data_IF_954515265749
#
_entry.id   IF_954515265749
#
_cell.length_a   1.000
_cell.length_b   1.000
_cell.length_c   1.000
_cell.angle_alpha   90.00
_cell.angle_beta   90.00
_cell.angle_gamma   90.00
#
_symmetry.space_group_name_H-M   'P 1'
#
loop_
_entity.id
_entity.type
_entity.pdbx_description
1 polymer ?
#
# COMPACT_ATOMS: atom_id res chain seq x y z
N UNK A 1 -45.98 14.52 -26.56
CA UNK A 1 -45.35 14.22 -25.01
C UNK A 1 -43.67 14.02 -25.48
N UNK A 2 -43.32 15.26 -24.34
CA UNK A 2 -41.76 15.25 -24.81
C UNK A 2 -41.29 14.98 -23.14
N UNK A 3 -40.75 13.53 -22.43
CA UNK A 3 -39.83 13.59 -21.27
C UNK A 3 -39.28 14.75 -20.91
N UNK A 4 -39.41 15.36 -19.45
CA UNK A 4 -38.25 15.87 -18.91
C UNK A 4 -37.50 15.10 -18.35
N UNK A 5 -36.56 15.09 -18.72
CA UNK A 5 -35.20 14.57 -18.30
C UNK A 5 -34.80 15.27 -16.29
N UNK A 6 -35.38 15.16 -15.77
CA UNK A 6 -34.62 15.78 -14.54
C UNK A 6 -33.52 15.34 -13.99
N UNK A 7 -32.46 16.20 -13.62
CA UNK A 7 -31.20 15.58 -13.81
C UNK A 7 -31.12 14.99 -11.82
N UNK A 8 -30.54 14.52 -11.70
CA UNK A 8 -30.65 13.54 -9.94
C UNK A 8 -29.43 14.70 -8.67
N UNK A 9 -28.61 15.65 -9.80
CA UNK A 9 -27.22 16.15 -9.12
C UNK A 9 -27.90 17.53 -8.92
N UNK A 10 -27.76 17.73 -7.75
CA UNK A 10 -28.12 19.16 -7.18
C UNK A 10 -26.87 20.45 -8.52
N UNK A 11 -27.42 21.02 -8.90
CA UNK A 11 -26.89 22.15 -9.37
C UNK A 11 -25.92 23.07 -8.86
N UNK A 12 -24.50 23.09 -8.38
CA UNK A 12 -23.93 23.69 -7.43
C UNK A 12 -24.18 25.49 -7.80
N UNK A 13 -24.22 26.10 -7.36
CA UNK A 13 -24.48 27.28 -7.57
C UNK A 13 -23.05 27.63 -7.42
N UNK A 14 -22.74 28.81 -8.61
CA UNK A 14 -20.97 29.06 -8.51
C UNK A 14 -21.03 30.13 -7.59
N UNK A 15 -21.91 30.64 -7.54
CA UNK A 15 -21.65 31.83 -6.09
C UNK A 15 -21.28 31.35 -4.57
N UNK A 16 -21.56 30.14 -4.65
CA UNK A 16 -20.82 29.66 -3.25
C UNK A 16 -19.06 29.76 -2.98
N UNK A 17 -19.06 28.97 -4.61
CA UNK A 17 -16.93 29.23 -4.92
C UNK A 17 -16.13 30.34 -4.99
N UNK A 18 -16.96 31.86 -4.56
CA UNK A 18 -16.46 32.88 -4.67
C UNK A 18 -16.31 33.99 -3.42
N UNK A 19 -17.10 33.42 -2.17
CA UNK A 19 -17.09 34.09 -0.83
C UNK A 19 -15.41 33.13 0.31
N UNK A 20 -14.94 32.23 -0.12
CA UNK A 20 -14.07 31.51 0.66
C UNK A 20 -12.81 32.14 0.54
N UNK A 21 -12.43 33.38 0.83
CA UNK A 21 -11.36 33.29 1.50
C UNK A 21 -10.43 32.62 2.17
N UNK A 22 -10.07 31.76 1.78
CA UNK A 22 -8.91 30.53 2.55
C UNK A 22 -8.03 31.17 3.30
N UNK A 23 -7.99 31.18 4.52
CA UNK A 23 -6.31 32.25 5.28
C UNK A 23 -5.53 31.44 4.71
N UNK A 24 -5.05 32.36 3.32
CA UNK A 24 -3.40 32.33 2.99
C UNK A 24 -2.76 32.13 4.34
N UNK A 25 -2.99 30.94 5.03
CA UNK A 25 -2.00 31.04 5.89
C UNK A 25 -0.22 31.12 5.30
N UNK A 26 0.29 32.20 5.72
CA UNK A 26 1.77 32.70 5.14
C UNK A 26 2.41 31.54 5.63
N UNK A 27 2.59 30.53 4.72
CA UNK A 27 3.77 29.33 4.60
C UNK A 27 5.05 30.37 4.32
N UNK A 28 5.67 30.65 5.08
CA UNK A 28 7.48 31.23 4.99
C UNK A 28 7.92 30.03 4.55
N UNK A 29 8.26 29.82 3.24
CA UNK A 29 8.68 28.65 2.88
C UNK A 29 10.23 29.19 3.36
N UNK A 30 11.04 28.29 3.44
CA UNK A 30 12.90 28.56 3.67
C UNK A 30 13.28 28.66 1.90
N UNK A 31 14.09 29.77 1.93
CA UNK A 31 14.80 30.00 0.45
C UNK A 31 15.77 28.73 0.62
N UNK A 32 15.93 28.46 -0.78
CA UNK A 32 16.43 27.55 -1.33
C UNK A 32 18.09 26.98 -0.73
N UNK A 33 18.64 28.23 -0.23
CA UNK A 33 20.08 28.26 0.43
C UNK A 33 19.49 27.54 2.42
N UNK A 34 18.56 27.60 2.51
CA UNK A 34 18.42 27.52 4.26
C UNK A 34 17.41 26.15 4.29
N UNK A 35 17.02 25.50 3.19
CA UNK A 35 16.58 23.77 3.11
C UNK A 35 17.78 23.15 3.11
N UNK A 36 18.58 22.85 3.70
CA UNK A 36 19.72 21.67 3.36
C UNK A 36 19.27 20.50 2.98
N UNK A 37 18.71 20.20 1.90
CA UNK A 37 18.08 18.87 1.17
C UNK A 37 19.22 17.50 1.70
N UNK A 38 19.99 17.83 1.67
CA UNK A 38 20.99 16.90 2.35
C UNK A 38 20.92 16.06 3.59
N UNK A 39 20.40 16.93 4.08
CA UNK A 39 20.29 17.04 6.19
C UNK A 39 18.99 16.18 6.38
N UNK A 40 17.96 16.89 5.40
CA UNK A 40 16.70 16.39 5.36
C UNK A 40 16.52 14.99 4.30
N UNK A 41 17.32 14.62 3.73
CA UNK A 41 17.30 13.07 3.07
C UNK A 41 18.20 12.57 4.27
N UNK A 42 19.08 13.01 5.14
CA UNK A 42 19.84 12.14 6.10
C UNK A 42 18.47 12.08 7.47
N UNK A 43 17.80 13.03 7.75
CA UNK A 43 16.75 12.86 8.28
C UNK A 43 15.77 12.08 8.00
N UNK A 44 15.29 12.20 6.68
CA UNK A 44 14.59 10.83 6.38
C UNK A 44 14.79 9.29 6.14
N UNK A 45 16.50 9.57 5.99
CA UNK A 45 17.18 8.19 5.98
C UNK A 45 16.67 7.26 7.23
N UNK A 46 16.05 7.81 8.40
CA UNK A 46 16.06 7.33 9.45
C UNK A 46 14.12 6.70 9.48
N UNK A 47 13.82 7.59 8.81
CA UNK A 47 12.59 6.59 8.13
C UNK A 47 12.68 5.46 7.52
N UNK A 48 12.78 4.46 8.02
CA UNK A 48 12.69 3.07 7.89
C UNK A 48 11.67 2.61 6.62
N UNK A 49 12.36 2.57 5.23
CA UNK A 49 11.43 1.84 4.14
C UNK A 49 12.46 1.44 2.50
N UNK A 50 13.20 2.08 2.30
CA UNK A 50 14.00 1.42 1.33
C UNK A 50 15.12 1.25 1.59
N UNK A 51 15.65 0.54 2.46
CA UNK A 51 16.22 -0.36 2.45
C UNK A 51 16.37 -1.55 1.35
N UNK A 52 17.42 -1.71 0.79
CA UNK A 52 17.35 -3.38 -0.04
C UNK A 52 17.41 -4.05 1.25
N UNK A 53 16.35 -4.74 1.69
CA UNK A 53 16.52 -5.89 2.73
C UNK A 53 16.45 -6.73 2.20
N UNK A 54 17.08 -7.48 2.45
CA UNK A 54 17.64 -9.13 1.82
C UNK A 54 16.33 -9.60 1.91
N UNK A 55 15.94 -9.92 0.90
CA UNK A 55 14.30 -10.68 1.20
C UNK A 55 14.17 -12.26 2.14
N UNK A 56 13.27 -12.38 3.12
CA UNK A 56 13.41 -12.98 3.86
C UNK A 56 13.43 -14.98 3.11
N UNK A 57 14.47 -15.72 2.98
CA UNK A 57 14.16 -16.80 2.41
C UNK A 57 12.82 -17.61 2.21
N UNK A 58 12.75 -18.21 1.50
CA UNK A 58 10.92 -18.66 1.03
C UNK A 58 10.21 -19.81 2.25
N UNK A 59 10.95 -19.53 3.28
CA UNK A 59 10.68 -20.55 4.34
C UNK A 59 10.47 -19.04 5.64
N UNK A 60 10.71 -18.34 5.86
CA UNK A 60 10.58 -17.07 6.36
C UNK A 60 9.33 -16.40 6.48
N UNK A 61 8.55 -16.83 5.40
CA UNK A 61 7.25 -16.08 5.00
C UNK A 61 6.81 -17.45 5.76
N UNK A 62 6.22 -18.31 5.41
CA UNK A 62 5.64 -19.24 6.46
C UNK A 62 5.68 -19.54 7.86
N UNK A 63 6.96 -18.77 8.27
CA UNK A 63 7.05 -18.79 9.55
C UNK A 63 6.22 -17.31 10.31
N UNK A 64 6.44 -16.37 9.47
CA UNK A 64 5.20 -15.59 10.00
C UNK A 64 4.02 -15.77 9.77
N UNK A 65 3.41 -16.87 8.68
CA UNK A 65 2.21 -17.22 8.67
C UNK A 65 1.94 -17.94 9.13
N UNK A 66 2.54 -18.75 10.10
CA UNK A 66 2.54 -19.79 11.34
C UNK A 66 1.74 -19.23 12.59
N UNK A 67 2.85 -17.88 13.08
CA UNK A 67 2.89 -17.35 13.56
C UNK A 67 1.77 -16.38 14.03
N UNK A 68 1.09 -15.78 12.82
CA UNK A 68 0.25 -14.92 12.65
C UNK A 68 -1.33 -15.93 13.00
N UNK A 69 -1.53 -17.42 12.57
CA UNK A 69 -2.62 -18.19 12.52
C UNK A 69 -2.98 -18.23 14.48
N UNK A 70 -1.31 -18.24 14.67
CA UNK A 70 -1.34 -18.83 16.78
C UNK A 70 -1.48 -17.54 17.14
N UNK A 71 -0.82 -16.18 17.07
CA UNK A 71 -1.79 -14.83 17.56
C UNK A 71 -2.89 -14.56 17.36
N UNK A 72 -3.97 -14.69 16.24
CA UNK A 72 -4.83 -13.90 15.91
C UNK A 72 -5.98 -15.01 15.30
N UNK A 73 -5.27 -16.54 15.03
CA UNK A 73 -6.21 -17.61 14.81
C UNK A 73 -6.48 -17.44 13.51
N UNK A 74 -7.45 -18.78 12.69
CA UNK A 74 -7.42 -19.88 11.80
C UNK A 74 -8.59 -18.53 11.38
N UNK A 75 -9.72 -17.88 11.81
CA UNK A 75 -10.62 -17.24 11.19
C UNK A 75 -9.98 -15.84 10.45
N UNK A 76 -8.91 -15.46 11.65
CA UNK A 76 -8.71 -13.78 10.93
C UNK A 76 -7.50 -14.24 9.87
N UNK A 77 -6.93 -15.31 9.84
CA UNK A 77 -5.78 -15.59 9.17
C UNK A 77 -7.02 -15.58 7.79
N UNK A 78 -8.14 -16.57 7.70
CA UNK A 78 -9.42 -16.91 6.51
C UNK A 78 -9.64 -15.32 5.89
N UNK A 79 -9.81 -14.70 6.74
CA UNK A 79 -10.29 -13.25 6.04
C UNK A 79 -9.24 -12.15 5.68
N UNK A 80 -7.92 -12.39 6.08
CA UNK A 80 -6.99 -11.40 5.86
C UNK A 80 -6.60 -12.23 4.07
N UNK A 81 -6.65 -13.85 3.91
CA UNK A 81 -6.40 -14.42 2.55
C UNK A 81 -7.39 -13.81 1.85
N UNK A 82 -8.84 -13.80 2.00
CA UNK A 82 -9.50 -13.48 1.57
C UNK A 82 -9.45 -11.45 0.66
N UNK A 83 -9.05 -10.84 1.70
CA UNK A 83 -8.43 -9.66 1.67
C UNK A 83 -7.88 -9.23 0.45
N UNK A 84 -6.40 -10.47 0.48
CA UNK A 84 -5.22 -10.91 -0.13
C UNK A 84 -5.96 -10.93 -1.76
N UNK A 85 -6.72 -11.71 -1.62
CA UNK A 85 -7.58 -12.20 -3.42
C UNK A 85 -8.31 -11.22 -3.88
N UNK A 86 -9.06 -10.25 -3.13
CA UNK A 86 -9.49 -9.49 -3.24
C UNK A 86 -8.49 -8.12 -4.27
N UNK A 87 -7.06 -8.15 -3.25
CA UNK A 87 -5.87 -7.29 -3.88
C UNK A 87 -5.99 -7.83 -5.47
N UNK A 88 -5.01 -9.66 -5.16
CA UNK A 88 -4.91 -9.80 -6.57
C UNK A 88 -5.83 -9.85 -7.38
N UNK A 89 -7.13 -9.73 -7.24
CA UNK A 89 -8.24 -9.46 -8.41
C UNK A 89 -8.00 -7.85 -9.01
N UNK A 90 -7.57 -7.00 -8.41
CA UNK A 90 -7.40 -5.65 -8.47
C UNK A 90 -6.18 -5.84 -9.54
N UNK A 91 -5.14 -6.18 -9.45
CA UNK A 91 -3.86 -6.58 -10.03
C UNK A 91 -4.22 -7.45 -11.45
N UNK A 92 -5.13 -8.54 -11.25
CA UNK A 92 -5.67 -8.55 -12.52
C UNK A 92 -6.54 -8.57 -13.84
N UNK A 93 -7.12 -7.32 -13.00
CA UNK A 93 -7.73 -5.59 -13.45
C UNK A 93 -6.84 -5.40 -14.31
N UNK A 94 -5.69 -5.18 -13.56
CA UNK A 94 -4.51 -4.17 -14.26
C UNK A 94 -4.06 -4.92 -14.98
N UNK A 95 -3.77 -6.23 -15.62
CA UNK A 95 -3.30 -6.89 -17.12
C UNK A 95 -2.60 -8.11 -15.46
N UNK A 96 -2.49 -7.83 -14.65
CA UNK A 96 -1.48 -8.78 -14.31
C UNK A 96 -2.19 -10.61 -14.18
N UNK A 97 -2.30 -10.91 -15.47
CA UNK A 97 -2.61 -12.41 -15.38
C UNK A 97 -2.20 -13.36 -14.38
N UNK A 98 -2.70 -13.80 -13.58
CA UNK A 98 -2.27 -15.57 -13.15
C UNK A 98 -1.68 -14.87 -11.36
N UNK A 99 -1.62 -13.99 -11.23
CA UNK A 99 -1.23 -13.86 -9.85
C UNK A 99 -2.96 -14.04 -8.39
N UNK A 100 -2.23 -14.77 -7.58
CA UNK A 100 -3.40 -14.97 -6.80
C UNK A 100 -2.89 -14.21 -5.15
N UNK A 101 -4.79 -14.43 -4.33
CA UNK A 101 -3.88 -13.82 -2.79
C UNK A 101 -2.84 -14.53 -2.01
N UNK A 102 -2.26 -15.84 -2.48
CA UNK A 102 -1.64 -16.27 -1.41
C UNK A 102 -0.06 -15.49 -2.42
N UNK A 103 0.18 -14.83 -3.42
CA UNK A 103 1.13 -14.19 -4.12
C UNK A 103 0.91 -13.31 -3.26
N UNK A 104 0.17 -12.22 -3.13
CA UNK A 104 0.08 -11.25 -2.22
C UNK A 104 0.63 -11.10 -1.06
N UNK A 105 -0.12 -12.20 -0.46
CA UNK A 105 0.24 -12.68 1.12
C UNK A 105 1.63 -12.85 1.27
N UNK A 106 2.37 -14.29 0.10
CA UNK A 106 3.51 -14.15 0.49
C UNK A 106 4.77 -13.09 0.74
N UNK A 107 4.04 -12.14 -0.36
CA UNK A 107 5.08 -10.54 -0.37
C UNK A 107 4.56 -9.53 0.70
N UNK A 108 3.83 -9.53 0.93
CA UNK A 108 3.12 -8.77 2.61
C UNK A 108 4.22 -9.69 3.28
N UNK A 109 3.99 -10.85 3.67
CA UNK A 109 4.69 -11.82 4.83
C UNK A 109 6.33 -11.23 4.82
N UNK A 110 6.84 -11.25 3.53
CA UNK A 110 8.07 -10.98 3.75
C UNK A 110 8.65 -9.46 4.18
N UNK A 111 7.90 -8.78 4.40
CA UNK A 111 8.16 -7.74 4.65
C UNK A 111 8.40 -7.51 6.90
N UNK A 112 7.90 -8.06 6.92
CA UNK A 112 8.52 -8.71 8.56
C UNK A 112 9.23 -9.60 9.42
N UNK A 113 9.57 -9.52 9.77
CA UNK A 113 10.51 -10.68 10.82
C UNK A 113 9.91 -11.28 12.06
N UNK A 114 9.15 -10.47 12.31
CA UNK A 114 7.87 -10.89 13.83
C UNK A 114 6.62 -10.46 13.42
N UNK A 115 5.37 -11.32 13.77
CA UNK A 115 4.07 -11.25 13.65
C UNK A 115 3.55 -9.52 13.91
N UNK A 116 3.75 -8.44 12.78
CA UNK A 116 3.00 -7.01 13.01
C UNK A 116 1.67 -6.88 14.12
N UNK A 117 1.30 -5.85 14.20
CA UNK A 117 0.08 -5.55 14.39
C UNK A 117 -0.64 -5.66 13.56
N UNK A 118 -2.18 -6.53 13.67
CA UNK A 118 -3.37 -6.76 12.65
C UNK A 118 -3.76 -5.56 11.95
N UNK A 119 -3.99 -4.11 12.66
CA UNK A 119 -4.01 -3.16 11.31
C UNK A 119 -2.69 -2.72 10.87
N UNK A 120 -1.93 -3.55 10.72
CA UNK A 120 -0.67 -3.47 9.37
C UNK A 120 -0.69 -3.86 8.81
N UNK A 121 -1.02 -5.52 9.04
CA UNK A 121 -1.04 -6.63 8.35
C UNK A 121 -2.24 -5.84 6.80
N UNK A 122 -3.29 -5.17 7.40
CA UNK A 122 -4.25 -4.96 6.70
C UNK A 122 -4.01 -3.73 5.87
N UNK A 123 -3.55 -2.73 6.39
CA UNK A 123 -3.01 -1.78 5.90
C UNK A 123 -1.58 -1.63 4.37
N UNK A 124 -1.03 -2.79 5.31
CA UNK A 124 -0.27 -3.43 3.96
C UNK A 124 -0.09 -4.19 2.59
N UNK A 125 -1.33 -4.92 3.19
CA UNK A 125 -2.62 -5.18 1.79
C UNK A 125 -3.01 -4.19 1.44
N UNK A 126 -3.65 -3.48 1.14
CA UNK A 126 -4.16 -2.53 0.85
C UNK A 126 -3.78 -1.34 0.39
N UNK A 127 -2.66 -1.16 0.52
CA UNK A 127 -1.92 -0.41 0.10
C UNK A 127 -0.36 -0.78 -0.67
N UNK A 128 -0.61 -2.40 -0.95
CA UNK A 128 0.20 -3.03 -2.11
C UNK A 128 0.43 -2.41 -3.26
N UNK A 129 1.46 -1.89 -3.93
CA UNK A 129 1.33 -1.39 -5.18
C UNK A 129 1.51 -2.06 -6.11
N UNK A 130 1.18 -2.14 -7.71
CA UNK A 130 1.37 -3.12 -8.55
C UNK A 130 3.41 -3.58 -8.76
N UNK A 131 4.26 -1.93 -8.63
CA UNK A 131 5.38 -1.79 -8.87
C UNK A 131 6.30 -3.07 -7.53
N UNK A 132 5.64 -2.53 -6.56
CA UNK A 132 6.37 -3.38 -5.50
C UNK A 132 6.12 -4.76 -5.27
N UNK A 133 4.70 -5.26 -5.80
CA UNK A 133 4.31 -6.45 -5.92
C UNK A 133 5.76 -7.33 -7.52
N UNK A 134 5.48 -6.72 -8.48
CA UNK A 134 6.45 -7.14 -9.67
C UNK A 134 8.07 -7.10 -9.21
N UNK A 135 8.57 -6.12 -8.59
CA UNK A 135 9.84 -6.21 -7.96
C UNK A 135 10.27 -7.21 -6.70
N UNK A 136 9.36 -7.53 -6.19
CA UNK A 136 9.72 -9.05 -5.20
C UNK A 136 9.38 -9.85 -5.74
N UNK A 137 8.42 -10.42 -6.96
CA UNK A 137 8.64 -11.39 -8.00
C UNK A 137 9.77 -11.67 -8.45
N UNK A 138 10.31 -10.37 -9.04
CA UNK A 138 11.58 -10.81 -10.04
C UNK A 138 12.71 -11.07 -9.34
N UNK A 139 12.41 -10.77 -7.51
CA UNK A 139 13.75 -10.99 -6.63
C UNK A 139 13.75 -12.49 -6.47
N UNK A 140 12.81 -13.05 -5.82
CA UNK A 140 11.88 -14.19 -6.13
C UNK A 140 12.78 -15.34 -7.14
N UNK A 141 12.48 -14.75 -8.33
CA UNK A 141 13.16 -15.66 -9.49
C UNK A 141 14.11 -15.63 -10.10
N UNK A 142 14.96 -14.46 -9.48
CA UNK A 142 16.47 -14.54 -9.95
C UNK A 142 17.19 -14.95 -8.72
N UNK A 143 16.45 -15.31 -7.33
CA UNK A 143 17.08 -16.15 -6.14
C UNK A 143 16.94 -17.88 -6.68
N UNK A 144 15.93 -18.26 -7.18
CA UNK A 144 15.49 -19.47 -7.70
C UNK A 144 16.52 -20.02 -9.00
N UNK A 145 17.14 -18.83 -10.08
CA UNK A 145 18.04 -19.39 -10.94
C UNK A 145 19.47 -19.49 -10.64
N UNK A 146 20.27 -19.57 -9.28
CA UNK A 146 21.32 -19.51 -8.57
C UNK A 146 21.74 -20.52 -7.78
#
# INVERSE_FOLDING_TARGET
MRGVSEDPYPKFDREVLEGSSSPQEDLSFPNADEFDIEAALEALRVRDGYGVREAPSADAAWRIDRDVRERYGEEIRTSLLELCEARAADFRLLGLAGVTGEDVWRTVLRRYDDVPPLYRLVADILSLKVQTFLDDRRREMYRNLR
#
